data_IF_123892330945
#
_entry.id   IF_123892330945
#
_cell.length_a   1.000
_cell.length_b   1.000
_cell.length_c   1.000
_cell.angle_alpha   90.00
_cell.angle_beta   90.00
_cell.angle_gamma   90.00
#
_symmetry.space_group_name_H-M   'P 1'
#
loop_
_entity.id
_entity.type
_entity.pdbx_description
1 polymer ?
#
# COMPACT_ATOMS: atom_id res chain seq x y z
N UNK A 1 41.15 14.10 -10.87
CA UNK A 1 40.52 12.49 -11.33
C UNK A 1 39.70 12.68 -11.87
N UNK A 2 39.37 12.93 -13.24
CA UNK A 2 38.30 12.80 -14.18
C UNK A 2 37.50 11.17 -13.90
N UNK A 3 36.73 11.25 -13.10
CA UNK A 3 35.50 10.38 -12.66
C UNK A 3 34.76 9.81 -14.68
N UNK A 4 35.55 8.44 -14.94
CA UNK A 4 34.60 8.26 -16.02
C UNK A 4 32.84 8.29 -15.73
N UNK A 5 32.40 8.84 -16.99
CA UNK A 5 30.85 8.40 -16.83
C UNK A 5 30.66 7.33 -17.28
N UNK A 6 29.84 6.83 -17.27
CA UNK A 6 29.53 5.34 -17.73
C UNK A 6 27.63 5.25 -17.77
N UNK A 7 27.41 4.18 -18.18
CA UNK A 7 26.01 3.76 -18.58
C UNK A 7 25.42 3.85 -17.06
N UNK A 8 24.18 4.63 -16.76
CA UNK A 8 22.99 5.07 -15.71
C UNK A 8 23.69 6.10 -14.94
N UNK A 9 24.82 6.95 -15.42
CA UNK A 9 25.15 8.33 -14.79
C UNK A 9 24.37 9.09 -14.75
N UNK A 10 24.33 9.94 -14.27
CA UNK A 10 23.46 11.37 -14.53
C UNK A 10 23.99 12.22 -14.93
N UNK A 11 23.76 13.36 -15.65
CA UNK A 11 24.43 14.33 -16.09
C UNK A 11 23.49 15.56 -16.16
N UNK A 12 23.88 17.23 -16.17
CA UNK A 12 23.48 17.78 -16.23
C UNK A 12 24.05 18.72 -17.37
N UNK A 13 22.96 19.41 -18.49
CA UNK A 13 23.18 20.02 -19.62
C UNK A 13 23.00 21.58 -19.04
N UNK A 14 23.64 22.16 -19.49
CA UNK A 14 23.71 23.47 -19.38
C UNK A 14 22.74 24.47 -20.40
N UNK A 15 21.26 24.93 -20.51
CA UNK A 15 21.23 25.65 -21.04
C UNK A 15 20.31 26.75 -20.65
N UNK A 16 21.37 28.38 -20.58
CA UNK A 16 21.09 29.46 -19.81
C UNK A 16 21.10 29.28 -18.14
N UNK A 17 19.65 29.27 -17.30
CA UNK A 17 20.01 29.58 -16.02
C UNK A 17 19.03 28.59 -15.81
N UNK A 18 18.68 26.80 -16.44
CA UNK A 18 17.74 26.26 -16.38
C UNK A 18 18.25 24.74 -16.50
N UNK A 19 19.16 23.67 -15.55
CA UNK A 19 19.99 22.85 -15.86
C UNK A 19 19.03 21.91 -16.48
N UNK A 20 18.96 21.28 -17.77
CA UNK A 20 18.45 19.61 -17.93
C UNK A 20 18.88 18.61 -17.58
N UNK A 21 18.43 18.03 -17.04
CA UNK A 21 18.78 16.39 -15.95
C UNK A 21 18.48 15.27 -17.61
N UNK A 22 19.74 14.50 -17.69
CA UNK A 22 19.88 13.45 -18.37
C UNK A 22 20.61 12.09 -17.42
N UNK A 23 20.18 11.08 -18.11
CA UNK A 23 20.57 9.68 -17.55
C UNK A 23 21.53 9.37 -19.08
N UNK A 24 22.83 8.37 -18.61
CA UNK A 24 23.50 7.80 -19.96
C UNK A 24 22.57 6.40 -20.07
N UNK A 25 22.12 6.05 -21.12
CA UNK A 25 21.53 4.76 -21.30
C UNK A 25 22.49 4.29 -22.10
N UNK A 26 23.60 4.57 -22.86
CA UNK A 26 24.11 3.55 -23.68
C UNK A 26 25.29 4.58 -23.81
N UNK A 27 26.29 3.81 -24.17
CA UNK A 27 27.69 4.05 -24.69
C UNK A 27 28.20 3.36 -25.97
N UNK A 28 28.73 3.98 -26.93
CA UNK A 28 29.62 3.53 -27.98
C UNK A 28 30.97 4.13 -28.30
N UNK A 29 31.52 3.48 -28.61
CA UNK A 29 32.98 3.98 -29.25
C UNK A 29 32.80 3.71 -30.86
N UNK A 30 33.03 5.04 -31.50
CA UNK A 30 33.09 5.18 -33.16
C UNK A 30 34.99 4.74 -33.74
N UNK A 31 35.54 4.10 -33.97
CA UNK A 31 36.70 3.82 -34.39
C UNK A 31 36.43 4.72 -35.73
N UNK A 32 36.32 6.06 -36.27
CA UNK A 32 36.56 6.37 -37.37
C UNK A 32 38.42 6.00 -37.93
N UNK A 33 37.89 5.19 -38.77
CA UNK A 33 39.26 4.60 -39.85
C UNK A 33 39.22 5.67 -40.94
N UNK A 34 40.39 6.91 -40.50
CA UNK A 34 40.57 7.90 -41.23
C UNK A 34 42.46 6.43 -41.73
N UNK A 35 41.33 6.36 -43.49
CA UNK A 35 42.35 6.01 -44.52
C UNK A 35 42.98 7.31 -44.98
N UNK A 36 44.14 7.99 -44.31
CA UNK A 36 45.05 8.66 -45.05
C UNK A 36 45.54 9.87 -44.15
N UNK A 37 46.01 9.74 -42.91
CA UNK A 37 46.76 10.59 -42.16
C UNK A 37 47.89 10.17 -41.66
N UNK A 38 49.04 10.61 -42.12
CA UNK A 38 50.81 10.12 -41.44
C UNK A 38 50.29 10.43 -40.55
N UNK A 39 51.47 9.43 -39.11
CA UNK A 39 51.54 10.10 -37.84
C UNK A 39 51.16 11.02 -36.77
N UNK A 40 49.73 10.60 -36.36
CA UNK A 40 49.55 11.10 -35.40
C UNK A 40 49.39 9.94 -33.91
N UNK A 41 49.26 10.75 -32.95
CA UNK A 41 49.79 9.90 -31.42
C UNK A 41 48.08 8.86 -31.55
N UNK A 42 48.24 8.04 -31.41
CA UNK A 42 47.36 7.05 -30.74
C UNK A 42 45.92 7.43 -30.00
N UNK A 43 46.26 8.41 -28.98
CA UNK A 43 45.29 9.02 -28.39
C UNK A 43 44.36 9.80 -28.83
N UNK A 44 43.93 9.95 -30.01
CA UNK A 44 43.66 10.87 -31.42
C UNK A 44 41.90 10.21 -31.68
N UNK A 45 42.37 8.59 -31.45
CA UNK A 45 41.46 7.94 -32.86
C UNK A 45 40.23 7.69 -31.75
N UNK A 46 39.97 7.57 -30.76
CA UNK A 46 38.70 6.94 -30.44
C UNK A 46 37.71 8.24 -29.98
N UNK A 47 36.67 8.48 -30.75
CA UNK A 47 35.20 9.15 -30.17
C UNK A 47 34.43 8.18 -29.45
N UNK A 48 34.29 8.44 -28.10
CA UNK A 48 32.95 8.38 -27.35
C UNK A 48 32.26 8.64 -27.49
N UNK A 49 31.07 8.09 -27.50
CA UNK A 49 29.78 9.03 -27.75
C UNK A 49 28.26 8.25 -26.59
N UNK A 50 27.84 9.30 -26.04
CA UNK A 50 27.11 8.45 -24.73
C UNK A 50 25.40 9.22 -24.83
N UNK A 51 25.04 7.98 -25.20
CA UNK A 51 23.45 8.54 -25.62
C UNK A 51 22.86 8.70 -24.17
N UNK A 52 22.30 9.93 -24.39
CA UNK A 52 21.63 10.24 -22.80
C UNK A 52 20.00 10.74 -23.05
N UNK A 53 19.15 9.82 -22.30
CA UNK A 53 18.29 10.67 -22.24
C UNK A 53 17.63 11.29 -21.35
N UNK A 54 16.91 12.63 -21.78
CA UNK A 54 16.45 13.96 -21.25
C UNK A 54 15.41 12.97 -20.12
N UNK A 55 15.47 13.72 -18.79
CA UNK A 55 14.55 13.04 -17.70
C UNK A 55 13.66 14.24 -17.16
N UNK A 56 14.27 15.09 -16.68
CA UNK A 56 13.43 16.66 -16.29
C UNK A 56 14.65 17.62 -16.33
N UNK A 57 14.43 18.98 -15.43
CA UNK A 57 14.97 19.97 -15.56
C UNK A 57 14.74 20.44 -13.79
N UNK A 58 15.69 20.95 -13.59
CA UNK A 58 15.60 21.98 -12.03
C UNK A 58 15.39 23.48 -11.96
N UNK A 59 14.29 23.55 -11.31
CA UNK A 59 13.49 24.81 -11.43
C UNK A 59 13.47 24.99 -10.00
N UNK A 60 14.38 26.59 -9.52
CA UNK A 60 14.21 27.15 -8.35
C UNK A 60 14.55 25.38 -7.00
N UNK A 61 15.93 25.03 -7.39
CA UNK A 61 15.95 23.42 -5.99
C UNK A 61 15.07 22.92 -6.35
N UNK A 62 13.86 22.52 -7.03
CA UNK A 62 13.34 21.44 -7.11
C UNK A 62 13.38 20.77 -8.81
N UNK A 63 13.50 19.47 -8.70
CA UNK A 63 13.72 19.17 -9.68
C UNK A 63 12.10 18.43 -10.39
N UNK A 64 11.56 18.73 -11.52
CA UNK A 64 10.62 18.54 -12.55
C UNK A 64 10.95 17.58 -13.35
N UNK A 65 9.83 16.58 -13.51
CA UNK A 65 10.13 15.50 -14.49
C UNK A 65 9.73 16.09 -15.55
N UNK A 66 10.01 15.52 -17.25
CA UNK A 66 9.65 16.12 -18.23
C UNK A 66 10.21 16.89 -18.73
N UNK A 67 10.65 17.12 -19.76
CA UNK A 67 11.17 18.34 -20.81
C UNK A 67 10.83 19.38 -21.55
N UNK A 68 10.80 20.49 -20.96
CA UNK A 68 10.39 21.82 -21.68
C UNK A 68 11.23 22.22 -22.90
N UNK A 69 12.36 21.96 -22.54
CA UNK A 69 13.28 22.65 -23.60
C UNK A 69 14.47 21.68 -24.58
N UNK A 70 14.72 21.64 -25.56
CA UNK A 70 15.88 20.26 -25.99
C UNK A 70 17.35 20.99 -25.63
N UNK A 71 18.30 20.39 -25.27
CA UNK A 71 19.48 20.94 -25.41
C UNK A 71 20.03 21.75 -26.94
N UNK A 72 20.83 22.28 -26.47
CA UNK A 72 21.12 23.11 -28.34
C UNK A 72 22.83 22.33 -28.27
N UNK A 73 23.23 22.58 -29.61
CA UNK A 73 24.63 21.96 -29.91
C UNK A 73 25.71 22.81 -29.27
N UNK A 74 26.55 21.99 -29.15
CA UNK A 74 27.57 22.74 -28.13
C UNK A 74 27.29 23.47 -26.65
N UNK A 75 25.34 23.01 -25.75
CA UNK A 75 25.58 23.28 -24.69
C UNK A 75 26.69 22.15 -23.37
N UNK A 76 27.12 22.95 -22.45
CA UNK A 76 28.29 22.07 -21.53
C UNK A 76 27.25 21.18 -21.05
N UNK A 77 27.61 20.30 -20.88
CA UNK A 77 27.58 19.05 -20.48
C UNK A 77 28.65 18.74 -19.10
N UNK A 78 27.80 18.27 -17.56
CA UNK A 78 28.52 18.04 -16.37
C UNK A 78 27.72 17.22 -15.63
N UNK A 79 28.78 16.49 -14.68
CA UNK A 79 28.19 15.81 -13.58
C UNK A 79 27.33 16.38 -12.92
N UNK A 80 26.39 15.62 -12.04
CA UNK A 80 25.70 16.34 -10.65
C UNK A 80 26.54 16.44 -9.84
N UNK A 81 26.42 17.00 -8.84
CA UNK A 81 26.31 17.29 -7.28
C UNK A 81 25.87 16.47 -6.65
N UNK A 82 26.48 16.17 -5.33
CA UNK A 82 25.49 15.21 -4.52
C UNK A 82 24.48 15.80 -4.09
N UNK A 83 24.36 17.03 -4.34
CA UNK A 83 23.20 18.17 -3.84
C UNK A 83 21.91 17.84 -4.99
N UNK A 84 22.41 18.00 -6.39
CA UNK A 84 21.95 17.83 -7.68
C UNK A 84 21.04 16.65 -7.46
N UNK A 85 21.84 15.72 -7.35
CA UNK A 85 21.69 13.90 -7.32
C UNK A 85 20.68 13.69 -6.09
N UNK A 86 20.79 13.96 -5.03
CA UNK A 86 19.71 13.93 -3.83
C UNK A 86 18.66 14.65 -4.21
N UNK A 87 18.44 15.74 -5.19
CA UNK A 87 16.78 15.89 -5.82
C UNK A 87 16.24 15.68 -6.90
N UNK A 88 16.76 14.85 -7.46
CA UNK A 88 16.27 13.81 -8.57
C UNK A 88 15.99 12.59 -7.71
N UNK A 89 16.31 11.78 -6.71
CA UNK A 89 16.10 11.04 -5.86
C UNK A 89 15.15 10.79 -4.68
N UNK A 90 15.08 12.05 -4.27
CA UNK A 90 13.99 12.96 -3.71
C UNK A 90 13.20 12.56 -3.57
N UNK A 91 11.96 11.90 -3.34
CA UNK A 91 10.71 12.02 -3.83
C UNK A 91 9.63 12.68 -2.35
N UNK A 92 10.14 13.48 -2.29
CA UNK A 92 9.52 14.04 -1.15
C UNK A 92 8.59 15.66 -2.06
N UNK A 93 7.35 15.45 -1.56
CA UNK A 93 6.41 16.53 -1.92
C UNK A 93 6.86 17.94 -0.83
N UNK A 94 6.16 18.86 -1.44
CA UNK A 94 6.50 20.04 -0.74
C UNK A 94 6.23 20.00 1.03
N UNK A 95 5.47 19.05 1.41
CA UNK A 95 5.35 18.41 2.89
C UNK A 95 6.69 18.41 3.91
N UNK A 96 6.97 18.20 5.29
CA UNK A 96 7.42 18.01 6.11
C UNK A 96 7.79 16.94 6.24
N UNK A 97 8.75 16.32 5.80
CA UNK A 97 9.30 14.78 6.75
C UNK A 97 9.92 14.31 5.53
N UNK A 98 10.68 13.16 5.87
CA UNK A 98 10.95 12.23 4.74
C UNK A 98 11.69 10.57 5.26
N UNK A 99 11.01 9.95 4.82
CA UNK A 99 11.81 8.10 5.03
C UNK A 99 12.47 7.76 4.22
N UNK A 100 13.52 7.24 4.51
CA UNK A 100 14.40 6.65 3.64
C UNK A 100 13.82 5.01 3.49
N UNK A 101 13.67 4.44 2.31
CA UNK A 101 13.28 3.18 1.45
C UNK A 101 14.31 2.46 1.26
N UNK A 102 15.64 2.60 1.20
CA UNK A 102 17.00 2.16 0.71
C UNK A 102 17.48 2.82 0.03
N UNK A 103 18.70 2.33 -0.92
CA UNK A 103 19.82 2.95 -1.61
C UNK A 103 19.49 2.45 -3.25
N UNK A 104 20.19 3.66 -4.23
CA UNK A 104 20.23 2.95 -5.72
C UNK A 104 21.24 1.81 -5.50
N UNK A 105 20.89 0.96 -6.56
CA UNK A 105 21.58 -0.22 -7.20
C UNK A 105 22.82 0.29 -7.82
N UNK A 106 22.78 0.89 -8.15
CA UNK A 106 24.17 1.22 -9.24
C UNK A 106 25.30 1.86 -8.62
N UNK A 107 25.65 1.10 -7.61
CA UNK A 107 26.72 1.23 -6.92
C UNK A 107 27.02 2.48 -6.42
N UNK A 108 26.24 3.49 -6.18
CA UNK A 108 26.61 4.82 -5.43
C UNK A 108 25.14 4.36 -3.67
N UNK A 109 25.87 5.16 -3.01
CA UNK A 109 25.23 4.63 -1.84
C UNK A 109 24.05 5.64 -1.49
N UNK A 110 23.68 6.10 -2.50
CA UNK A 110 22.64 7.34 -2.29
C UNK A 110 21.19 6.74 -2.15
N UNK A 111 20.80 7.69 -1.06
CA UNK A 111 19.69 7.03 -0.01
C UNK A 111 18.44 7.33 -1.19
N UNK A 112 16.96 6.51 -1.56
CA UNK A 112 15.81 6.76 -1.78
C UNK A 112 14.82 7.51 -1.04
N UNK A 113 15.25 8.90 -0.94
CA UNK A 113 13.82 9.34 0.07
C UNK A 113 12.17 9.31 -0.29
N UNK A 114 11.41 9.11 0.15
CA UNK A 114 10.36 9.28 0.35
C UNK A 114 9.51 10.44 0.73
N UNK A 115 8.35 11.43 0.58
CA UNK A 115 7.97 12.33 1.48
C UNK A 115 6.88 11.63 2.15
N UNK A 116 6.56 11.51 3.56
CA UNK A 116 5.61 10.95 4.15
C UNK A 116 4.12 11.52 3.31
N UNK A 117 4.12 12.53 4.01
CA UNK A 117 2.91 13.29 3.63
C UNK A 117 2.26 12.49 2.17
N UNK A 118 3.03 12.42 1.22
CA UNK A 118 2.47 11.74 -0.37
C UNK A 118 2.27 10.60 -0.20
N UNK A 119 3.51 9.76 0.47
CA UNK A 119 3.30 8.38 0.42
C UNK A 119 2.09 8.18 1.37
N UNK A 120 1.55 8.59 2.13
CA UNK A 120 0.67 7.92 3.28
C UNK A 120 -0.78 8.23 3.02
N UNK A 121 -0.96 9.44 2.37
CA UNK A 121 -2.32 10.03 2.31
C UNK A 121 -2.91 9.54 0.95
N UNK A 122 -2.29 8.74 0.03
CA UNK A 122 -2.67 7.74 -0.87
C UNK A 122 -2.39 6.38 -1.22
N UNK A 123 -2.79 5.43 -1.74
CA UNK A 123 -2.87 3.94 -2.16
C UNK A 123 -1.56 3.70 -2.28
N UNK A 124 -0.67 2.55 -1.62
CA UNK A 124 0.67 2.60 -1.87
C UNK A 124 0.38 1.09 -2.54
N UNK A 125 1.12 1.03 -3.64
CA UNK A 125 0.94 -0.96 -3.93
C UNK A 125 2.47 -1.33 -4.54
N UNK A 126 2.52 -2.14 -3.76
CA UNK A 126 3.85 -2.76 -3.80
C UNK A 126 4.29 -4.53 -4.45
N UNK A 127 4.55 -4.39 -5.83
CA UNK A 127 4.50 -5.23 -7.05
C UNK A 127 6.17 -6.00 -7.26
N UNK A 128 5.93 -7.30 -7.18
CA UNK A 128 7.43 -8.14 -8.16
C UNK A 128 7.11 -9.65 -7.29
N UNK A 129 7.66 -10.73 -7.87
CA UNK A 129 7.63 -11.96 -8.16
C UNK A 129 8.25 -12.02 -6.56
N UNK A 130 7.78 -13.37 -6.15
CA UNK A 130 8.17 -14.63 -4.66
C UNK A 130 9.74 -14.28 -4.64
N UNK A 131 10.12 -13.94 -3.32
CA UNK A 131 11.10 -13.57 -3.15
C UNK A 131 12.30 -12.40 -3.47
N UNK A 132 11.30 -11.27 -3.99
CA UNK A 132 11.94 -9.87 -4.64
C UNK A 132 11.64 -9.08 -3.91
N UNK A 133 10.98 -9.53 -2.50
CA UNK A 133 11.42 -8.16 -1.51
C UNK A 133 10.45 -7.59 -0.64
N UNK A 134 9.06 -7.81 -1.53
CA UNK A 134 7.81 -6.89 -1.31
C UNK A 134 7.36 -6.97 0.16
N UNK A 135 7.31 -8.12 1.25
CA UNK A 135 7.14 -8.00 2.74
C UNK A 135 8.10 -7.04 3.64
N UNK A 136 9.63 -7.23 2.80
CA UNK A 136 10.84 -6.66 3.41
C UNK A 136 10.40 -4.87 3.12
N UNK A 137 9.90 -4.40 1.77
CA UNK A 137 9.92 -3.26 1.71
C UNK A 137 8.48 -2.67 2.29
N UNK A 138 7.51 -3.22 2.38
CA UNK A 138 6.60 -2.82 3.11
C UNK A 138 6.95 -2.51 4.63
N UNK A 139 7.53 -3.33 5.30
CA UNK A 139 7.85 -3.95 6.81
C UNK A 139 8.80 -2.74 7.03
N UNK A 140 9.81 -2.61 6.05
CA UNK A 140 11.11 -0.97 5.97
C UNK A 140 10.24 0.32 6.25
N UNK A 141 9.35 0.46 5.12
CA UNK A 141 8.29 1.45 4.91
C UNK A 141 7.86 2.02 6.29
N UNK A 142 6.81 1.14 6.84
CA UNK A 142 6.80 1.27 8.03
C UNK A 142 7.42 1.47 9.41
N UNK A 143 8.38 0.25 9.47
CA UNK A 143 9.93 0.71 10.58
C UNK A 143 9.98 2.28 9.85
N UNK A 144 10.72 2.89 9.23
CA UNK A 144 10.98 4.11 9.18
C UNK A 144 10.14 5.10 9.51
N UNK A 145 8.69 4.97 8.82
CA UNK A 145 7.61 5.96 9.52
C UNK A 145 7.52 5.95 11.41
N UNK A 146 7.35 4.70 11.93
CA UNK A 146 7.59 4.75 13.50
C UNK A 146 8.69 5.33 14.15
N UNK A 147 9.57 4.60 13.15
CA UNK A 147 10.62 5.64 13.79
C UNK A 147 11.28 7.20 13.50
N UNK A 148 10.66 7.66 12.89
CA UNK A 148 10.43 9.21 12.53
C UNK A 148 9.60 9.54 13.00
N UNK A 149 8.42 9.16 14.36
CA UNK A 149 7.53 9.70 14.09
C UNK A 149 7.34 8.88 16.03
N UNK A 150 8.72 7.94 16.60
CA UNK A 150 8.61 8.00 18.01
C UNK A 150 8.46 8.61 19.03
N UNK A 151 9.10 9.27 18.73
CA UNK A 151 9.12 10.62 19.84
C UNK A 151 7.76 11.99 19.73
N UNK A 152 7.37 11.84 18.92
CA UNK A 152 5.98 12.64 18.30
C UNK A 152 4.69 11.89 19.43
N UNK A 153 4.59 12.71 20.55
CA UNK A 153 3.41 12.22 21.11
C UNK A 153 1.82 12.43 20.47
N UNK A 154 1.57 13.26 20.11
CA UNK A 154 0.33 13.45 19.08
C UNK A 154 0.00 12.56 17.84
N UNK A 155 0.90 11.91 17.34
CA UNK A 155 1.08 10.47 16.22
C UNK A 155 0.88 9.48 17.54
N UNK A 156 1.68 9.28 18.44
CA UNK A 156 1.28 7.85 19.10
C UNK A 156 0.00 7.66 19.78
N UNK A 157 -0.63 9.03 20.02
CA UNK A 157 -2.20 8.78 20.56
C UNK A 157 -3.22 9.05 19.47
N UNK A 158 -3.31 9.28 18.34
CA UNK A 158 -3.86 9.47 17.54
C UNK A 158 -3.50 8.55 15.93
N UNK A 159 -2.56 8.10 16.09
CA UNK A 159 -2.45 7.48 14.50
C UNK A 159 -3.15 5.91 15.04
N UNK A 160 -3.28 5.02 14.09
CA UNK A 160 -3.70 4.07 13.94
C UNK A 160 -3.34 3.30 12.87
N UNK A 161 -3.52 1.83 13.29
CA UNK A 161 -2.91 0.76 11.77
C UNK A 161 -2.88 -0.33 11.82
N UNK A 162 -4.02 -0.67 11.06
CA UNK A 162 -4.22 -2.12 11.27
C UNK A 162 -3.39 -3.42 9.86
N UNK A 163 -2.61 -3.90 10.47
CA UNK A 163 -1.72 -5.29 9.35
C UNK A 163 -2.59 -6.39 9.54
N UNK A 164 -2.74 -6.89 8.29
CA UNK A 164 -3.85 -8.39 7.59
C UNK A 164 -2.86 -8.83 7.41
N UNK A 165 -2.05 -9.88 8.03
CA UNK A 165 -0.80 -10.25 7.96
C UNK A 165 -1.35 -11.74 7.29
N UNK A 166 -1.80 -12.25 6.47
CA UNK A 166 -1.76 -13.92 6.39
C UNK A 166 -0.91 -14.99 5.93
N UNK A 167 0.19 -14.62 5.97
CA UNK A 167 1.40 -15.58 5.85
C UNK A 167 2.24 -15.72 7.47
N UNK A 168 2.41 -14.18 8.39
CA UNK A 168 2.70 -14.55 9.35
C UNK A 168 4.40 -13.54 9.12
N UNK A 169 4.07 -12.55 8.42
CA UNK A 169 5.66 -12.09 8.28
C UNK A 169 6.14 -10.57 8.97
N UNK A 170 4.96 -10.31 9.73
CA UNK A 170 4.59 -8.92 10.14
C UNK A 170 4.28 -9.64 12.13
N UNK A 171 4.07 -10.65 12.22
CA UNK A 171 3.50 -10.66 13.13
C UNK A 171 4.70 -11.67 14.14
N UNK A 172 5.98 -12.02 13.55
CA UNK A 172 7.30 -12.22 14.42
C UNK A 172 7.66 -11.30 15.78
N UNK A 173 8.20 -11.18 16.54
CA UNK A 173 8.96 -10.61 17.47
C UNK A 173 9.60 -9.17 16.87
N UNK A 174 9.51 -8.02 17.32
CA UNK A 174 10.11 -6.71 16.83
C UNK A 174 9.96 -6.52 15.46
N UNK A 175 9.36 -7.00 14.35
CA UNK A 175 9.46 -6.92 13.46
C UNK A 175 9.18 -6.01 12.33
N UNK A 176 8.12 -4.94 13.00
CA UNK A 176 7.89 -3.71 12.21
C UNK A 176 7.95 -2.75 13.22
N UNK A 177 7.37 -2.78 14.52
CA UNK A 177 7.70 -1.82 15.48
C UNK A 177 7.75 -2.86 17.11
N UNK A 178 8.24 -2.45 18.35
CA UNK A 178 8.51 -3.09 19.55
C UNK A 178 7.30 -3.88 19.69
N UNK A 179 7.30 -4.55 20.33
CA UNK A 179 5.88 -6.08 20.57
C UNK A 179 5.41 -4.97 21.72
N UNK A 180 5.69 -4.11 22.30
CA UNK A 180 5.01 -3.26 23.61
C UNK A 180 3.99 -2.40 23.46
N UNK A 181 4.23 -1.72 21.75
CA UNK A 181 3.52 -0.86 21.07
C UNK A 181 2.69 -1.60 19.98
N UNK A 182 2.42 -2.97 19.41
CA UNK A 182 1.74 -3.86 18.60
C UNK A 182 0.82 -4.51 19.61
N UNK A 183 -0.43 -5.10 19.50
CA UNK A 183 -0.94 -6.12 19.46
C UNK A 183 -1.29 -6.74 18.28
N UNK A 184 -1.05 -8.22 18.65
CA UNK A 184 -0.86 -9.34 17.46
C UNK A 184 -2.33 -10.22 17.69
N UNK A 185 -3.27 -10.44 17.03
CA UNK A 185 -4.16 -11.30 17.03
C UNK A 185 -4.00 -12.26 16.06
N UNK A 186 -3.81 -13.97 16.54
CA UNK A 186 -3.56 -15.27 15.90
C UNK A 186 -4.89 -15.48 15.37
N UNK A 187 -5.62 -15.61 14.09
CA UNK A 187 -6.30 -15.78 14.22
C UNK A 187 -6.68 -17.27 13.23
N UNK A 188 -7.70 -18.16 13.41
CA UNK A 188 -7.45 -19.53 12.44
C UNK A 188 -8.72 -19.40 12.27
N UNK A 189 -9.32 -19.88 11.05
CA UNK A 189 -10.46 -20.71 10.85
C UNK A 189 -10.96 -22.40 10.82
N UNK A 190 -9.74 -22.34 11.40
CA UNK A 190 -9.36 -24.22 11.61
C UNK A 190 -9.25 -24.70 12.86
N UNK A 191 -9.04 -23.78 13.73
CA UNK A 191 -8.83 -24.14 15.51
C UNK A 191 -9.56 -22.96 16.16
N UNK A 192 -10.72 -24.24 17.04
CA UNK A 192 -11.44 -23.14 18.11
C UNK A 192 -10.42 -22.45 19.21
N UNK A 193 -9.48 -22.63 19.70
CA UNK A 193 -8.56 -21.94 20.64
C UNK A 193 -8.16 -20.84 20.25
N UNK A 194 -8.02 -20.64 19.07
CA UNK A 194 -7.56 -19.28 18.63
C UNK A 194 -7.80 -17.74 18.96
N UNK A 195 -7.38 -16.71 18.84
CA UNK A 195 -7.68 -15.02 19.25
C UNK A 195 -9.29 -15.09 18.41
N UNK A 196 -9.69 -14.51 19.21
CA UNK A 196 -10.98 -13.67 18.69
C UNK A 196 -11.15 -12.44 18.30
N UNK A 197 -11.58 -11.64 17.11
CA UNK A 197 -11.94 -10.58 16.66
C UNK A 197 -13.13 -10.39 17.93
N UNK A 198 -12.90 -9.13 18.69
CA UNK A 198 -14.14 -8.97 19.58
C UNK A 198 -14.94 -7.74 18.73
N UNK A 199 -16.54 -7.95 18.46
CA UNK A 199 -17.49 -7.46 18.36
C UNK A 199 -18.26 -7.22 19.22
N UNK A 200 -18.80 -5.89 18.79
CA UNK A 200 -20.22 -5.34 19.73
C UNK A 200 -21.12 -5.72 19.10
N UNK A 201 -21.99 -5.45 20.10
CA UNK A 201 -23.40 -6.97 19.75
C UNK A 201 -23.92 -5.88 18.99
N UNK A 202 -24.15 -4.41 18.55
CA UNK A 202 -24.80 -3.62 17.52
C UNK A 202 -24.12 -3.88 15.96
N UNK A 203 -22.69 -3.99 16.36
CA UNK A 203 -22.19 -4.26 15.32
C UNK A 203 -22.33 -5.86 14.30
N UNK A 204 -22.73 -6.87 15.28
CA UNK A 204 -22.87 -7.85 14.83
C UNK A 204 -24.52 -8.15 14.52
N UNK A 205 -25.22 -6.83 14.43
CA UNK A 205 -26.51 -6.66 13.43
C UNK A 205 -26.50 -5.55 12.57
N UNK A 206 -25.22 -5.57 12.14
CA UNK A 206 -25.03 -4.99 10.94
C UNK A 206 -25.17 -5.97 10.09
N UNK A 207 -26.26 -5.60 8.71
CA UNK A 207 -26.92 -6.01 7.40
C UNK A 207 -25.72 -6.38 6.86
N UNK A 208 -24.57 -5.48 6.43
CA UNK A 208 -23.14 -6.39 5.44
C UNK A 208 -22.81 -7.21 6.83
N UNK A 209 -22.56 -6.87 7.39
CA UNK A 209 -21.66 -7.95 8.58
C UNK A 209 -21.63 -9.63 8.25
N UNK A 210 -23.45 -9.54 8.72
CA UNK A 210 -24.37 -10.87 8.47
C UNK A 210 -24.29 -11.27 7.03
N UNK A 211 -24.46 -10.33 5.82
CA UNK A 211 -24.63 -11.18 4.47
C UNK A 211 -23.23 -11.05 4.19
N UNK A 212 -22.09 -10.96 4.77
CA UNK A 212 -20.76 -11.24 4.62
C UNK A 212 -20.17 -12.83 4.89
N UNK A 213 -20.89 -12.86 6.53
CA UNK A 213 -20.73 -14.20 7.08
C UNK A 213 -21.62 -15.38 6.60
N UNK A 214 -22.84 -14.97 5.99
CA UNK A 214 -23.40 -16.15 5.45
C UNK A 214 -23.07 -16.07 4.20
N UNK A 215 -22.49 -15.62 3.63
CA UNK A 215 -21.82 -15.58 2.02
C UNK A 215 -23.56 -15.15 1.42
N UNK A 216 -24.42 -14.08 1.51
CA UNK A 216 -25.52 -14.06 1.03
C UNK A 216 -25.51 -13.04 -0.31
N UNK A 217 -26.53 -14.08 -1.16
CA UNK A 217 -27.11 -13.27 -2.20
C UNK A 217 -27.66 -12.15 -2.08
N UNK A 218 -27.05 -11.15 -2.89
CA UNK A 218 -27.69 -9.90 -2.94
C UNK A 218 -29.58 -9.61 -3.20
N UNK A 219 -29.75 -10.39 -3.89
CA UNK A 219 -30.62 -10.71 -4.52
C UNK A 219 -32.22 -11.17 -3.60
N UNK A 220 -31.86 -12.20 -2.97
CA UNK A 220 -33.01 -13.12 -2.23
C UNK A 220 -32.76 -13.19 -0.53
N UNK A 221 -31.45 -13.27 0.15
CA UNK A 221 -30.73 -13.28 1.33
C UNK A 221 -30.30 -12.51 2.07
N UNK A 222 -29.55 -11.65 1.57
CA UNK A 222 -29.45 -10.03 1.82
C UNK A 222 -31.24 -9.28 2.48
N UNK A 223 -32.19 -9.15 1.13
CA UNK A 223 -33.43 -8.75 1.93
C UNK A 223 -34.24 -9.74 3.05
N UNK A 224 -33.69 -10.63 3.53
CA UNK A 224 -34.10 -11.64 3.90
C UNK A 224 -33.12 -11.33 5.65
N UNK A 225 -32.44 -11.21 5.31
CA UNK A 225 -31.51 -11.00 7.19
C UNK A 225 -31.65 -9.76 6.81
N UNK A 226 -32.12 -8.51 6.05
CA UNK A 226 -32.74 -7.48 6.87
C UNK A 226 -33.74 -7.18 7.40
N UNK A 227 -34.86 -8.06 6.85
CA UNK A 227 -35.95 -7.98 7.59
C UNK A 227 -35.90 -8.46 9.10
N UNK A 228 -34.61 -9.83 9.18
CA UNK A 228 -34.76 -10.61 10.23
C UNK A 228 -34.26 -9.60 11.23
N UNK A 229 -33.00 -9.14 11.07
CA UNK A 229 -33.00 -7.90 11.76
C UNK A 229 -33.81 -6.89 12.26
N UNK A 230 -34.53 -5.94 11.51
CA UNK A 230 -35.49 -5.36 11.80
C UNK A 230 -36.55 -5.91 12.55
N UNK A 231 -36.98 -7.14 12.37
CA UNK A 231 -37.81 -7.81 13.37
C UNK A 231 -37.30 -7.99 14.50
N UNK A 232 -35.99 -8.20 14.99
CA UNK A 232 -34.98 -8.67 16.13
C UNK A 232 -35.35 -7.28 16.86
N UNK A 233 -34.73 -6.01 15.96
CA UNK A 233 -35.14 -4.99 16.86
C UNK A 233 -35.95 -4.63 17.15
N UNK A 234 -37.59 -5.14 16.98
CA UNK A 234 -38.42 -4.52 17.13
C UNK A 234 -39.07 -5.99 18.45
N UNK A 235 -38.46 -6.74 18.41
CA UNK A 235 -39.20 -7.54 19.32
C UNK A 235 -38.07 -7.97 21.09
N UNK A 236 -36.94 -7.36 20.28
CA UNK A 236 -36.07 -7.44 21.18
C UNK A 236 -35.72 -6.73 23.02
N UNK A 237 -36.98 -5.32 22.81
CA UNK A 237 -36.51 -4.54 23.59
C UNK A 237 -38.32 -4.73 24.59
N UNK A 238 -38.88 -5.96 24.05
CA UNK A 238 -40.44 -5.63 25.20
C UNK A 238 -40.90 -7.12 24.81
N UNK A 239 -40.99 -8.01 26.01
CA UNK A 239 -41.18 -9.69 26.03
C UNK A 239 -42.89 -9.95 25.44
N UNK A 240 -43.53 -8.57 25.79
CA UNK A 240 -45.04 -8.68 25.20
C UNK A 240 -45.24 -8.64 23.47
N UNK A 241 -44.54 -7.98 22.97
CA UNK A 241 -44.27 -8.08 21.67
C UNK A 241 -43.78 -9.45 20.94
N UNK A 242 -42.84 -10.15 21.71
CA UNK A 242 -42.00 -10.85 21.09
C UNK A 242 -43.22 -12.20 21.45
N UNK A 243 -44.23 -11.64 22.98
CA UNK A 243 -45.18 -13.32 22.64
C UNK A 243 -46.31 -13.07 22.00
N UNK A 244 -46.47 -12.02 21.63
CA UNK A 244 -47.62 -11.44 20.64
C UNK A 244 -47.40 -12.21 19.02
N UNK A 245 -45.86 -11.71 18.90
CA UNK A 245 -45.25 -11.89 17.87
C UNK A 245 -45.32 -13.69 17.52
N UNK A 246 -44.94 -14.41 18.45
CA UNK A 246 -45.42 -16.04 18.39
C UNK A 246 -46.45 -16.41 18.39
N UNK A 247 -47.56 -15.28 19.19
CA UNK A 247 -48.62 -16.19 18.96
C UNK A 247 -49.50 -15.86 17.45
N UNK A 248 -49.00 -14.85 16.72
CA UNK A 248 -49.48 -15.13 15.86
C UNK A 248 -48.91 -15.40 15.05
N UNK A 249 -47.42 -15.95 14.82
CA UNK A 249 -46.66 -16.71 13.81
C UNK A 249 -47.64 -18.47 13.75
N UNK A 250 -47.49 -19.12 15.34
CA UNK A 250 -48.28 -20.21 15.77
C UNK A 250 -49.99 -20.03 15.18
N UNK A 251 -50.37 -18.92 15.09
CA UNK A 251 -51.95 -19.17 14.41
C UNK A 251 -51.42 -19.21 13.44
N UNK A 252 -51.04 -18.65 12.69
CA UNK A 252 -51.26 -17.84 10.84
C UNK A 252 -50.39 -19.62 10.41
N UNK A 253 -49.53 -20.56 11.04
CA UNK A 253 -49.42 -21.89 10.73
C UNK A 253 -50.18 -22.91 10.89
N UNK A 254 -50.88 -22.62 11.96
CA UNK A 254 -52.02 -23.81 12.42
C UNK A 254 -53.49 -23.08 11.34
N UNK A 255 -53.58 -22.07 10.64
CA UNK A 255 -53.88 -21.75 9.71
C UNK A 255 -54.18 -22.06 7.91
N UNK A 256 -52.75 -22.79 7.66
CA UNK A 256 -52.15 -23.04 6.72
C UNK A 256 -52.58 -24.44 6.33
N UNK A 257 -53.21 -24.56 5.13
CA UNK A 257 -53.89 -25.64 4.33
C UNK A 257 -52.95 -27.15 4.48
N UNK A 258 -51.51 -26.74 4.41
CA UNK A 258 -50.55 -27.50 3.63
C UNK A 258 -49.64 -28.39 4.98
N UNK A 259 -49.16 -29.85 4.04
CA UNK A 259 -47.87 -30.34 4.89
C UNK A 259 -47.06 -30.08 5.53
N UNK A 260 -46.53 -28.60 5.07
CA UNK A 260 -45.49 -27.88 5.79
C UNK A 260 -45.57 -27.52 6.78
N UNK A 261 -46.84 -27.54 7.44
CA UNK A 261 -47.05 -27.39 8.43
C UNK A 261 -46.79 -27.68 9.80
N UNK A 262 -46.10 -29.02 9.74
CA UNK A 262 -45.30 -29.93 10.78
C UNK A 262 -44.31 -29.59 10.86
N UNK A 263 -43.48 -28.71 9.90
CA UNK A 263 -41.93 -28.67 9.50
C UNK A 263 -41.98 -27.78 10.27
N UNK A 264 -42.75 -26.55 9.93
CA UNK A 264 -42.77 -24.94 10.49
C UNK A 264 -43.22 -25.31 12.03
N UNK A 265 -43.94 -25.98 12.41
CA UNK A 265 -44.19 -25.86 14.03
C UNK A 265 -42.85 -26.63 14.59
N UNK A 266 -42.41 -27.80 14.44
CA UNK A 266 -41.24 -28.38 14.86
C UNK A 266 -39.65 -27.18 15.06
N UNK A 267 -39.46 -26.39 13.76
CA UNK A 267 -38.83 -25.15 13.52
C UNK A 267 -38.80 -24.44 14.58
N UNK A 268 -40.09 -23.77 15.24
CA UNK A 268 -40.30 -22.91 15.41
C UNK A 268 -40.33 -23.09 17.09
N UNK A 269 -40.66 -24.26 17.65
CA UNK A 269 -40.30 -25.09 18.89
C UNK A 269 -39.23 -25.56 19.05
N UNK A 270 -38.04 -25.66 18.13
CA UNK A 270 -36.53 -25.46 18.47
C UNK A 270 -36.41 -24.31 18.99
N UNK A 271 -36.72 -23.23 18.34
CA UNK A 271 -36.37 -22.01 18.38
C UNK A 271 -36.71 -21.66 19.71
N UNK A 272 -37.52 -22.15 20.18
CA UNK A 272 -38.09 -21.84 21.54
C UNK A 272 -36.91 -22.58 22.63
N UNK A 273 -37.05 -23.54 22.46
CA UNK A 273 -35.76 -24.36 23.33
C UNK A 273 -34.40 -23.46 23.68
N UNK A 274 -33.68 -23.30 22.33
CA UNK A 274 -33.02 -22.66 22.94
C UNK A 274 -33.10 -21.10 23.45
N UNK A 275 -33.96 -20.35 23.66
CA UNK A 275 -34.40 -18.94 23.90
C UNK A 275 -34.97 -19.35 25.30
N UNK A 276 -35.29 -20.28 25.98
CA UNK A 276 -35.08 -20.65 27.03
C UNK A 276 -33.95 -21.44 28.18
N UNK A 277 -33.12 -22.01 27.65
CA UNK A 277 -32.19 -22.79 28.68
C UNK A 277 -30.52 -21.78 28.32
N UNK A 278 -30.89 -20.43 27.93
CA UNK A 278 -30.02 -19.44 28.09
C UNK A 278 -30.92 -18.10 28.81
#
# INVERSE_FOLDING_TARGET
LIKNVSVGSYVKILKGYTPIIGKVESEYIDESKQEDKVLISAEETINRTLIVKLIGFIDNQTFRRGVNELPLIDNECHLLTTEEFDLIHTFAGSGKGTIEVGHLANGSLVPVKLGIGKLFSSHIGIFGNTGSGKSYTLAKIYRQLFTHYSSNGAFRENAQFLFFDFNGEYSSHNSIIPDSDKKVYKLSTRKTNGDKIPLADDDFLDINLLSIFSNATEKTQRPFIARSIDLYKKIDKDENKFRNFLKKQIKDILTMSDKVKIKLLNSTCKCNRILINN
#
